data_IF_466264995007
#
_entry.id   IF_466264995007
#
_cell.length_a   1.000
_cell.length_b   1.000
_cell.length_c   1.000
_cell.angle_alpha   90.00
_cell.angle_beta   90.00
_cell.angle_gamma   90.00
#
_symmetry.space_group_name_H-M   'P 1'
#
loop_
_entity.id
_entity.type
_entity.pdbx_description
1 polymer ?
#
# COMPACT_ATOMS: atom_id res chain seq x y z
N UNK A 1 -9.37 27.04 0.24
CA UNK A 1 -8.19 25.96 -0.29
C UNK A 1 -8.14 25.06 -0.76
N UNK A 2 -7.04 24.92 -2.40
CA UNK A 2 -7.59 24.54 -2.99
C UNK A 2 -7.21 22.82 -2.91
N UNK A 3 -8.19 21.92 -3.49
CA UNK A 3 -8.82 20.46 -3.10
C UNK A 3 -7.50 19.96 -3.31
N UNK A 4 -6.53 20.13 -4.53
CA UNK A 4 -5.21 19.51 -4.45
C UNK A 4 -4.29 19.50 -3.46
N UNK A 5 -4.31 20.77 -2.87
CA UNK A 5 -3.10 21.47 -2.48
C UNK A 5 -3.22 20.68 -1.04
N UNK A 6 -4.86 20.29 -0.56
CA UNK A 6 -5.14 19.67 0.77
C UNK A 6 -5.13 17.90 0.80
N UNK A 7 -4.84 17.48 -0.81
CA UNK A 7 -4.81 16.61 -1.02
C UNK A 7 -3.42 16.33 -1.00
N UNK A 8 -2.36 17.08 -1.76
CA UNK A 8 -0.68 16.97 -1.68
C UNK A 8 -0.29 16.95 -0.20
N UNK A 9 -0.53 17.90 0.91
CA UNK A 9 -0.29 18.16 2.54
C UNK A 9 -0.63 16.71 2.97
N UNK A 10 -2.19 15.64 2.31
CA UNK A 10 -1.98 15.00 3.35
C UNK A 10 -1.49 14.02 2.79
N UNK A 11 -1.30 13.94 1.59
CA UNK A 11 -0.59 12.63 0.79
C UNK A 11 1.32 12.29 1.52
N UNK A 12 1.65 13.76 1.49
CA UNK A 12 3.25 13.91 1.57
C UNK A 12 3.55 13.76 3.43
N UNK A 13 2.43 13.94 4.26
CA UNK A 13 2.47 13.71 5.60
C UNK A 13 1.85 12.27 6.40
N UNK A 14 0.25 12.33 5.67
CA UNK A 14 -0.13 10.71 6.05
C UNK A 14 0.84 9.70 5.62
N UNK A 15 1.51 9.60 4.69
CA UNK A 15 1.57 8.11 4.07
C UNK A 15 2.95 7.79 4.80
N UNK A 16 3.70 8.81 4.45
CA UNK A 16 5.15 8.94 5.57
C UNK A 16 5.28 8.51 6.61
N UNK A 17 4.09 9.20 7.67
CA UNK A 17 3.69 8.98 8.54
C UNK A 17 3.51 7.45 9.37
N UNK A 18 2.31 6.97 8.40
CA UNK A 18 2.09 5.24 8.57
C UNK A 18 3.22 5.00 8.25
N UNK A 19 4.11 4.73 7.18
CA UNK A 19 5.23 4.41 7.12
C UNK A 19 6.18 4.44 8.45
N UNK A 20 6.68 5.52 9.01
CA UNK A 20 7.55 5.20 9.79
C UNK A 20 6.88 4.95 11.19
N UNK A 21 5.47 4.64 11.40
CA UNK A 21 5.18 4.49 12.51
C UNK A 21 4.59 2.90 12.83
N UNK A 22 4.97 2.13 11.04
CA UNK A 22 4.85 0.77 10.52
C UNK A 22 6.27 0.50 10.84
N UNK A 23 7.39 1.19 10.44
CA UNK A 23 8.81 0.87 10.81
C UNK A 23 9.11 0.71 12.24
N UNK A 24 8.50 1.79 13.04
CA UNK A 24 9.47 2.20 14.02
C UNK A 24 8.96 0.76 15.28
N UNK A 25 7.58 0.61 14.91
CA UNK A 25 7.36 -0.42 15.92
C UNK A 25 7.34 -1.64 15.24
N UNK A 26 8.01 -2.26 14.02
CA UNK A 26 8.02 -3.38 13.61
C UNK A 26 9.46 -4.37 15.08
N UNK A 27 8.58 -5.28 15.20
CA UNK A 27 9.65 -6.20 16.26
C UNK A 27 10.55 -7.10 15.61
N UNK A 28 11.70 -6.24 15.18
CA UNK A 28 12.85 -7.06 14.75
C UNK A 28 13.15 -8.16 15.30
N UNK A 29 13.26 -8.26 16.52
CA UNK A 29 13.92 -9.15 17.26
C UNK A 29 13.22 -10.30 17.61
N UNK A 30 12.00 -9.75 17.89
CA UNK A 30 10.90 -11.26 17.86
C UNK A 30 10.79 -12.38 16.82
N UNK A 31 10.30 -13.52 17.15
CA UNK A 31 10.15 -14.36 16.65
C UNK A 31 8.99 -14.50 14.97
N UNK A 32 9.46 -15.18 14.41
CA UNK A 32 8.89 -14.84 12.89
C UNK A 32 6.47 -14.99 12.69
N UNK A 33 6.72 -15.22 13.86
CA UNK A 33 4.81 -15.47 14.18
C UNK A 33 4.53 -14.05 14.30
N UNK A 34 5.07 -13.46 15.76
CA UNK A 34 4.86 -12.18 16.04
C UNK A 34 5.22 -10.53 14.98
N UNK A 35 6.08 -11.45 14.06
CA UNK A 35 6.15 -10.59 13.19
C UNK A 35 5.27 -10.63 11.55
N UNK A 36 4.65 -11.80 12.00
CA UNK A 36 3.40 -12.24 10.72
C UNK A 36 1.92 -11.22 11.46
N UNK A 37 2.17 -11.90 13.02
CA UNK A 37 0.77 -11.27 13.44
C UNK A 37 0.82 -9.78 13.72
N UNK A 38 1.60 -9.08 13.29
CA UNK A 38 2.38 -7.33 12.99
C UNK A 38 1.88 -6.77 11.98
N UNK A 39 2.46 -8.01 11.15
CA UNK A 39 1.83 -7.54 9.54
C UNK A 39 0.23 -7.78 8.95
N UNK A 40 -0.33 -8.73 10.02
CA UNK A 40 -1.64 -8.88 9.54
C UNK A 40 -2.32 -8.14 10.44
N UNK A 41 -1.95 -7.49 11.33
CA UNK A 41 -2.76 -6.39 11.79
C UNK A 41 -2.57 -5.24 11.06
N UNK A 42 -1.61 -4.86 10.49
CA UNK A 42 -1.67 -3.59 9.30
C UNK A 42 -2.30 -3.87 8.54
N UNK A 43 -2.22 -5.04 7.87
CA UNK A 43 -3.26 -5.56 6.68
C UNK A 43 -4.28 -5.54 6.88
N UNK A 44 -4.91 -5.76 8.14
CA UNK A 44 -6.65 -5.82 7.97
C UNK A 44 -6.60 -4.05 8.56
N UNK A 45 -6.12 -3.89 9.07
CA UNK A 45 -6.38 -2.12 9.30
C UNK A 45 -6.00 -1.46 8.03
N UNK A 46 -5.70 -1.65 7.18
CA UNK A 46 -5.61 -0.71 6.09
C UNK A 46 -7.22 -1.40 5.03
N UNK A 47 -7.39 -2.91 5.01
CA UNK A 47 -8.30 -2.84 4.53
C UNK A 47 -9.91 -2.42 5.28
N UNK A 48 -9.90 -2.42 6.40
CA UNK A 48 -11.12 -2.05 7.31
C UNK A 48 -11.03 -0.25 6.35
N UNK A 49 -10.03 0.37 6.62
CA UNK A 49 -10.26 2.27 6.37
C UNK A 49 -10.23 2.23 4.85
N UNK A 50 -10.05 0.97 3.87
CA UNK A 50 -10.62 1.25 2.92
C UNK A 50 -11.82 0.71 2.33
N UNK A 51 -12.37 -0.03 3.03
CA UNK A 51 -13.50 -0.58 2.97
C UNK A 51 -14.77 0.58 3.78
N UNK A 52 -14.24 1.38 4.27
CA UNK A 52 -14.89 2.66 4.94
C UNK A 52 -14.99 3.16 3.97
N UNK A 53 -13.76 3.98 3.68
CA UNK A 53 -13.23 4.68 2.23
C UNK A 53 -14.55 4.47 1.41
N UNK A 54 -14.19 3.10 0.70
CA UNK A 54 -15.48 2.76 -0.08
C UNK A 54 -16.85 2.76 0.02
N UNK A 55 -17.00 2.43 1.02
CA UNK A 55 -18.58 3.20 1.42
C UNK A 55 -19.11 4.25 1.90
N UNK A 56 -18.21 5.41 1.81
CA UNK A 56 -18.57 6.64 2.06
C UNK A 56 -18.28 7.22 0.38
N UNK A 57 -17.97 6.02 -0.33
CA UNK A 57 -18.05 6.78 -1.67
C UNK A 57 -16.22 7.26 -2.47
N UNK A 58 -15.38 7.27 -1.75
CA UNK A 58 -14.19 7.93 -1.78
C UNK A 58 -13.34 6.96 -2.64
N UNK A 59 -13.41 6.05 -2.50
CA UNK A 59 -12.87 4.60 -3.43
C UNK A 59 -13.90 4.26 -4.44
N UNK A 60 -13.22 4.46 -5.33
CA UNK A 60 -14.45 3.89 -6.78
C UNK A 60 -13.22 2.83 -7.32
N UNK A 61 -13.30 1.60 -7.37
CA UNK A 61 -12.53 0.86 -8.50
C UNK A 61 -13.24 0.79 -9.83
N UNK A 62 -12.34 0.62 -10.57
CA UNK A 62 -11.92 0.79 -11.85
C UNK A 62 -11.05 -0.03 -12.71
N UNK A 63 -11.52 -0.11 -14.20
CA UNK A 63 -10.53 -1.45 -14.41
C UNK A 63 -10.90 -2.84 -14.19
N UNK A 64 -12.03 -3.34 -13.30
CA UNK A 64 -12.07 -4.85 -12.95
C UNK A 64 -11.25 -4.65 -11.34
N UNK A 65 -10.40 -3.99 -11.01
CA UNK A 65 -10.00 -3.88 -9.52
C UNK A 65 -10.70 -3.74 -8.11
N UNK A 66 -10.48 -4.56 -7.24
CA UNK A 66 -11.43 -4.98 -6.17
C UNK A 66 -10.90 -4.70 -4.66
N UNK A 67 -11.80 -4.83 -3.66
CA UNK A 67 -10.87 -4.88 -2.48
C UNK A 67 -10.23 -5.94 -2.08
N UNK A 68 -9.95 -6.61 -3.02
CA UNK A 68 -9.09 -8.32 -2.59
C UNK A 68 -8.04 -7.68 -3.66
N UNK A 69 -7.75 -6.95 -4.62
CA UNK A 69 -6.79 -6.67 -5.41
C UNK A 69 -5.96 -5.48 -4.58
N UNK A 70 -6.64 -5.11 -3.82
CA UNK A 70 -5.82 -3.91 -2.71
C UNK A 70 -5.19 -4.63 -1.63
N UNK A 71 -6.07 -5.10 -1.18
CA UNK A 71 -5.66 -6.47 0.25
C UNK A 71 -4.28 -7.03 -0.55
N UNK A 72 -4.39 -7.27 -1.55
CA UNK A 72 -2.78 -8.81 -1.72
C UNK A 72 -1.89 -7.67 -2.86
N UNK A 73 -2.13 -6.15 -3.17
CA UNK A 73 -1.33 -5.62 -2.58
C UNK A 73 -0.39 -4.86 -1.35
N UNK A 74 -0.87 -4.77 -0.88
CA UNK A 74 -1.00 -4.46 0.65
C UNK A 74 -0.15 -5.85 1.51
N UNK A 75 -0.13 -6.68 1.01
CA UNK A 75 0.02 -7.57 1.61
C UNK A 75 1.89 -8.04 1.11
N UNK A 76 1.81 -7.59 -0.22
CA UNK A 76 3.19 -7.48 -0.69
C UNK A 76 3.88 -6.50 -0.09
N UNK A 77 3.34 -5.13 -0.48
CA UNK A 77 4.03 -3.79 0.06
C UNK A 77 4.27 -3.44 1.08
N UNK A 78 3.72 -4.27 2.03
CA UNK A 78 4.49 -4.29 3.77
C UNK A 78 5.15 -4.66 4.03
N UNK A 79 5.99 -6.03 3.44
CA UNK A 79 7.04 -6.66 3.51
C UNK A 79 8.19 -5.62 2.47
N UNK A 80 7.52 -5.66 1.64
CA UNK A 80 8.56 -5.07 0.45
C UNK A 80 9.11 -3.95 1.26
N UNK A 81 8.26 -2.70 1.72
CA UNK A 81 8.85 -1.75 2.74
C UNK A 81 10.21 -2.11 3.40
N UNK A 82 9.86 -3.34 4.60
CA UNK A 82 11.11 -4.12 5.14
C UNK A 82 11.97 -4.01 4.67
N UNK A 83 12.08 -4.74 3.65
CA UNK A 83 12.86 -5.33 2.38
C UNK A 83 14.18 -4.03 2.09
N UNK A 84 13.26 -3.13 2.11
CA UNK A 84 13.65 -2.04 1.05
C UNK A 84 14.85 -1.08 2.13
N UNK A 85 14.34 -1.20 3.38
CA UNK A 85 15.58 -0.51 4.28
C UNK A 85 16.79 -1.45 4.56
N UNK A 86 16.87 -2.67 4.29
CA UNK A 86 17.56 -3.94 4.51
C UNK A 86 18.49 -3.81 3.24
N UNK A 87 17.80 -4.03 1.94
CA UNK A 87 18.02 -4.18 0.82
C UNK A 87 17.74 -3.64 -0.21
N UNK A 88 17.73 -2.31 -0.64
CA UNK A 88 16.90 -1.17 -1.56
C UNK A 88 16.57 -2.38 -2.63
N UNK A 89 17.78 -2.17 -3.60
CA UNK A 89 17.99 -2.71 -4.74
C UNK A 89 16.91 -3.91 -5.27
N UNK A 90 16.82 -4.88 -4.17
CA UNK A 90 16.17 -6.06 -4.24
C UNK A 90 14.45 -5.17 -3.98
N UNK A 91 13.95 -4.40 -3.02
CA UNK A 91 12.56 -3.79 -3.46
C UNK A 91 12.28 -2.96 -4.81
N UNK A 92 13.42 -2.97 -5.33
CA UNK A 92 13.06 -1.93 -6.73
C UNK A 92 12.79 -3.12 -7.66
N UNK A 93 13.38 -4.20 -7.88
CA UNK A 93 12.98 -5.32 -8.72
C UNK A 93 11.62 -5.64 -8.23
N UNK A 94 10.94 -5.92 -6.61
CA UNK A 94 9.65 -6.50 -6.64
C UNK A 94 8.93 -5.65 -7.11
N UNK A 95 9.18 -4.15 -6.50
CA UNK A 95 8.20 -3.16 -6.98
C UNK A 95 7.99 -3.15 -8.82
N UNK A 96 9.26 -3.60 -9.38
CA UNK A 96 8.67 -3.88 -11.05
C UNK A 96 8.43 -4.36 -11.51
N UNK A 97 8.78 -5.45 -10.70
CA UNK A 97 7.86 -6.79 -11.08
C UNK A 97 6.49 -6.43 -10.87
N UNK A 98 5.47 -6.32 -9.23
CA UNK A 98 4.46 -6.00 -9.03
C UNK A 98 3.55 -5.06 -9.88
N UNK A 99 4.72 -3.98 -9.93
CA UNK A 99 3.77 -2.61 -10.79
C UNK A 99 3.50 -3.34 -12.47
N UNK A 100 4.43 -4.03 -13.15
CA UNK A 100 4.35 -4.14 -14.32
C UNK A 100 3.40 -5.40 -14.03
N UNK A 101 3.00 -6.35 -13.04
CA UNK A 101 1.98 -7.25 -13.21
C UNK A 101 0.41 -6.45 -13.13
N UNK A 102 0.78 -5.43 -12.13
CA UNK A 102 -0.93 -4.95 -12.01
C UNK A 102 -0.60 -3.95 -13.22
N UNK A 103 -0.15 -3.33 -14.14
CA UNK A 103 -0.26 -2.36 -15.56
C UNK A 103 -0.82 -3.76 -16.54
N UNK A 104 -0.16 -5.16 -16.79
CA UNK A 104 -0.57 -6.03 -17.77
C UNK A 104 -2.20 -6.93 -17.19
N UNK A 105 -2.21 -6.99 -15.99
CA UNK A 105 -3.55 -7.36 -15.65
C UNK A 105 -4.52 -6.38 -16.27
N UNK A 106 -4.51 -5.07 -15.82
CA UNK A 106 -6.10 -4.22 -15.42
C UNK A 106 -6.08 -3.86 -16.69
N UNK A 107 -5.06 -3.94 -17.85
CA UNK A 107 -4.93 -2.90 -18.98
C UNK A 107 -4.97 -1.52 -18.90
N UNK A 108 -4.41 -0.85 -17.96
CA UNK A 108 -4.81 0.78 -17.78
C UNK A 108 -4.65 1.26 -18.71
N UNK A 109 -5.24 1.60 -19.58
CA UNK A 109 -5.63 3.02 -20.59
C UNK A 109 -4.86 4.01 -20.30
N UNK A 110 -3.33 4.08 -21.33
CA UNK A 110 -2.33 4.89 -20.81
C UNK A 110 -3.17 6.53 -21.20
N UNK A 111 -3.85 6.14 -22.43
CA UNK A 111 -4.81 7.59 -22.57
C UNK A 111 -5.52 8.13 -21.64
N UNK A 112 -6.16 7.37 -20.62
CA UNK A 112 -6.48 8.13 -18.70
C UNK A 112 -6.33 8.63 -17.90
N UNK A 113 -4.59 8.42 -18.28
CA UNK A 113 -3.76 8.72 -17.64
C UNK A 113 -3.25 10.00 -17.96
N UNK A 114 -4.63 11.47 -17.44
CA UNK A 114 -4.38 12.67 -17.58
C UNK A 114 -4.33 13.41 -16.10
#
# INVERSE_FOLDING_TARGET
MNVTFNHLITDLLTFPAMGLLFLSNYPKSKPRSERGLYLFFWLVGAGIIELVMSMLGYYKYSNGWNVWWSTAFDLVFLPMMIIHQKYPPMAWVIALILGTTIFLSFQIPISQMK
#
